data_IF_558899782975
#
_entry.id   IF_558899782975
#
_cell.length_a   1.000
_cell.length_b   1.000
_cell.length_c   1.000
_cell.angle_alpha   90.00
_cell.angle_beta   90.00
_cell.angle_gamma   90.00
#
_symmetry.space_group_name_H-M   'P 1'
#
loop_
_entity.id
_entity.type
_entity.pdbx_description
1 polymer ?
#
# COMPACT_ATOMS: atom_id res chain seq x y z
N UNK A 1 -22.00 -26.19 -13.06
CA UNK A 1 -20.93 -25.11 -12.98
C UNK A 1 -19.57 -26.02 -12.72
N UNK A 2 -18.93 -26.73 -13.13
CA UNK A 2 -17.47 -26.84 -13.09
C UNK A 2 -16.70 -26.33 -11.90
N UNK A 3 -16.61 -27.27 -10.78
CA UNK A 3 -15.74 -26.33 -9.76
C UNK A 3 -14.46 -26.71 -9.99
N UNK A 4 -13.52 -25.84 -10.83
CA UNK A 4 -11.80 -26.39 -10.92
C UNK A 4 -11.54 -26.32 -9.19
N UNK A 5 -10.28 -27.17 -9.50
CA UNK A 5 -9.59 -27.16 -8.49
C UNK A 5 -9.29 -25.89 -7.78
N UNK A 6 -8.79 -25.05 -7.83
CA UNK A 6 -8.18 -23.74 -8.13
C UNK A 6 -9.32 -22.97 -7.13
N UNK A 7 -10.30 -22.88 -7.86
CA UNK A 7 -11.76 -22.12 -6.99
C UNK A 7 -11.86 -22.93 -5.64
N UNK A 8 -11.97 -24.25 -5.27
CA UNK A 8 -12.14 -25.30 -4.28
C UNK A 8 -10.80 -24.67 -3.55
N UNK A 9 -9.36 -24.37 -3.49
CA UNK A 9 -8.54 -24.04 -2.61
C UNK A 9 -8.94 -22.29 -2.19
N UNK A 10 -8.99 -21.51 -2.76
CA UNK A 10 -9.60 -19.96 -3.13
C UNK A 10 -10.61 -20.11 -1.63
N UNK A 11 -11.63 -21.24 -2.09
CA UNK A 11 -12.95 -21.21 -1.10
C UNK A 11 -12.47 -21.76 0.43
N UNK A 12 -11.64 -22.50 0.20
CA UNK A 12 -11.20 -22.87 1.52
C UNK A 12 -9.87 -22.05 1.99
N UNK A 13 -9.16 -21.59 1.39
CA UNK A 13 -8.30 -20.15 1.93
C UNK A 13 -9.78 -19.61 2.69
N UNK A 14 -9.91 -18.59 1.84
CA UNK A 14 -11.19 -17.81 2.29
C UNK A 14 -11.99 -18.17 3.58
N UNK A 15 -12.58 -19.21 3.27
CA UNK A 15 -13.27 -19.53 4.88
C UNK A 15 -11.74 -19.81 6.30
N UNK A 16 -10.47 -20.31 5.97
CA UNK A 16 -9.88 -20.58 7.12
C UNK A 16 -9.44 -19.46 7.85
N UNK A 17 -9.25 -18.36 6.81
CA UNK A 17 -8.70 -17.11 7.41
C UNK A 17 -9.79 -16.28 7.73
N UNK A 18 -11.25 -16.73 7.52
CA UNK A 18 -11.97 -16.01 7.98
C UNK A 18 -11.98 -14.57 7.45
N UNK A 19 -11.86 -14.11 5.97
CA UNK A 19 -11.66 -12.86 5.60
C UNK A 19 -12.93 -12.87 5.72
N UNK A 20 -12.77 -11.23 5.38
CA UNK A 20 -14.35 -10.64 5.70
C UNK A 20 -14.71 -10.03 4.29
N UNK A 21 -16.42 -10.08 3.83
CA UNK A 21 -16.80 -10.54 2.33
C UNK A 21 -16.28 -9.32 1.91
N UNK A 22 -15.98 -8.14 2.72
CA UNK A 22 -15.73 -6.55 1.86
C UNK A 22 -14.06 -7.00 1.43
N UNK A 23 -13.60 -7.95 1.89
CA UNK A 23 -12.07 -7.76 2.06
C UNK A 23 -11.45 -8.81 0.55
N UNK A 24 -10.49 -7.21 -0.14
CA UNK A 24 -10.18 -8.04 -1.49
C UNK A 24 -9.12 -9.24 -0.97
N UNK A 25 -9.41 -10.10 -2.03
CA UNK A 25 -8.67 -11.16 -2.15
C UNK A 25 -8.32 -11.57 -3.88
N UNK A 26 -6.51 -11.63 -3.90
CA UNK A 26 -6.00 -11.87 -5.28
C UNK A 26 -5.90 -12.57 -5.31
N UNK A 27 -5.49 -13.04 -6.92
CA UNK A 27 -5.23 -14.82 -7.25
C UNK A 27 -4.20 -14.26 -8.05
N UNK A 28 -2.94 -15.32 -7.96
CA UNK A 28 -1.98 -14.90 -8.92
C UNK A 28 -1.01 -16.34 -9.40
N UNK A 29 -1.25 -16.77 -10.35
CA UNK A 29 -0.43 -17.94 -11.09
C UNK A 29 0.27 -18.00 -11.80
N UNK A 30 1.27 -17.81 -12.01
CA UNK A 30 2.47 -18.21 -12.92
C UNK A 30 3.11 -19.64 -12.71
N UNK A 31 3.71 -19.92 -14.35
CA UNK A 31 4.96 -21.13 -14.78
C UNK A 31 5.44 -20.80 -16.34
N UNK A 32 6.81 -21.12 -15.94
CA UNK A 32 7.37 -21.03 -17.57
C UNK A 32 6.56 -21.86 -18.40
N UNK A 33 5.70 -22.90 -18.65
CA UNK A 33 4.51 -23.07 -19.58
C UNK A 33 3.74 -22.64 -19.92
N UNK A 34 3.18 -21.47 -18.87
CA UNK A 34 1.87 -21.18 -19.04
C UNK A 34 2.17 -19.78 -20.19
N UNK A 35 1.85 -19.74 -21.70
CA UNK A 35 1.75 -18.97 -22.33
C UNK A 35 1.57 -17.57 -21.89
N UNK A 36 0.74 -17.59 -21.02
CA UNK A 36 -0.02 -16.30 -20.13
C UNK A 36 -0.10 -16.81 -18.69
N UNK A 37 0.76 -15.29 -17.98
CA UNK A 37 0.44 -15.68 -16.29
C UNK A 37 -1.01 -14.93 -16.22
N UNK A 38 -1.81 -15.65 -15.25
CA UNK A 38 -3.04 -15.44 -14.73
C UNK A 38 -2.70 -14.19 -13.71
N UNK A 39 -2.15 -13.10 -13.55
CA UNK A 39 -2.40 -12.28 -12.83
C UNK A 39 -3.43 -11.49 -12.14
N UNK A 40 -2.94 -10.83 -10.84
CA UNK A 40 -4.25 -10.25 -10.20
C UNK A 40 -5.58 -9.83 -10.21
N UNK A 41 -6.26 -10.38 -10.65
CA UNK A 41 -7.33 -9.98 -10.05
C UNK A 41 -8.27 -9.99 -8.70
N UNK A 42 -8.36 -8.99 -7.99
CA UNK A 42 -9.28 -8.04 -6.88
C UNK A 42 -10.26 -8.52 -6.86
N UNK A 43 -10.60 -9.95 -6.09
CA UNK A 43 -12.07 -9.81 -5.98
C UNK A 43 -12.70 -9.78 -5.48
N UNK A 44 -13.75 -9.48 -4.59
CA UNK A 44 -14.06 -9.57 -3.02
C UNK A 44 -14.29 -11.18 -2.61
N UNK A 45 -14.05 -10.86 -1.24
CA UNK A 45 -14.29 -12.45 -0.82
C UNK A 45 -15.44 -12.78 -1.12
N UNK A 46 -16.79 -11.79 -0.97
CA UNK A 46 -18.33 -12.53 -1.24
C UNK A 46 -18.32 -12.74 -2.58
N UNK A 47 -17.67 -12.59 -3.52
CA UNK A 47 -17.87 -12.39 -5.19
C UNK A 47 -17.23 -14.22 -5.20
N UNK A 48 -16.23 -14.57 -4.97
CA UNK A 48 -15.43 -16.01 -4.84
C UNK A 48 -16.24 -17.06 -4.08
N UNK A 49 -16.91 -16.19 -3.24
CA UNK A 49 -17.53 -17.48 -2.43
C UNK A 49 -18.75 -17.89 -2.92
N UNK A 50 -19.89 -16.63 -3.57
CA UNK A 50 -21.27 -16.50 -3.60
C UNK A 50 -21.28 -16.66 -5.06
N UNK A 51 -20.09 -16.65 -6.00
CA UNK A 51 -19.98 -16.85 -7.43
C UNK A 51 -20.15 -15.09 -8.03
N UNK A 52 -19.84 -14.92 -9.05
CA UNK A 52 -19.62 -13.70 -9.79
C UNK A 52 -19.60 -13.29 -11.15
N UNK A 53 -20.27 -13.28 -12.10
CA UNK A 53 -19.90 -13.44 -13.49
C UNK A 53 -18.71 -13.28 -14.14
N UNK A 54 -17.97 -12.27 -13.05
CA UNK A 54 -16.56 -11.90 -13.94
C UNK A 54 -15.83 -13.04 -12.77
N UNK A 55 -15.96 -13.81 -11.90
CA UNK A 55 -15.37 -14.78 -10.93
C UNK A 55 -15.14 -16.29 -12.39
N UNK A 56 -16.74 -15.73 -12.54
CA UNK A 56 -17.05 -17.33 -13.42
C UNK A 56 -16.15 -17.13 -15.03
N UNK A 57 -16.40 -15.76 -15.21
CA UNK A 57 -15.72 -15.63 -16.64
C UNK A 57 -13.95 -15.98 -16.57
N UNK A 58 -13.38 -15.31 -15.24
CA UNK A 58 -12.18 -15.39 -15.07
C UNK A 58 -11.74 -17.09 -14.91
N UNK A 59 -12.38 -17.92 -13.77
CA UNK A 59 -12.34 -19.18 -13.91
C UNK A 59 -12.56 -20.05 -15.69
N UNK A 60 -13.71 -19.75 -16.30
CA UNK A 60 -13.81 -20.11 -17.27
C UNK A 60 -12.77 -19.87 -18.04
N UNK A 61 -11.81 -18.66 -18.49
CA UNK A 61 -10.47 -18.80 -19.01
C UNK A 61 -9.30 -19.32 -18.69
N UNK A 62 -9.22 -19.30 -17.07
CA UNK A 62 -8.49 -20.42 -16.88
C UNK A 62 -8.63 -22.23 -16.82
N UNK A 63 -9.48 -22.46 -17.23
CA UNK A 63 -10.08 -23.62 -17.20
C UNK A 63 -9.23 -24.57 -18.30
N UNK A 64 -9.20 -24.37 -19.11
CA UNK A 64 -9.19 -24.22 -20.56
C UNK A 64 -7.17 -24.73 -20.11
N UNK A 65 -7.03 -23.90 -19.57
CA UNK A 65 -4.92 -23.91 -19.13
C UNK A 65 -4.81 -24.62 -18.27
N UNK A 66 -5.27 -24.91 -16.93
CA UNK A 66 -5.09 -25.77 -16.40
C UNK A 66 -5.57 -27.41 -16.14
N UNK A 67 -6.65 -27.32 -17.28
CA UNK A 67 -7.07 -28.86 -17.20
C UNK A 67 -6.54 -28.66 -19.39
N UNK A 68 -5.85 -28.54 -20.34
CA UNK A 68 -4.58 -28.73 -21.36
C UNK A 68 -4.02 -29.80 -20.61
N UNK A 69 -4.11 -30.93 -21.35
CA UNK A 69 -3.21 -32.14 -21.22
C UNK A 69 -2.02 -32.08 -21.42
N UNK A 70 -1.50 -30.42 -21.82
CA UNK A 70 -0.12 -30.18 -22.41
C UNK A 70 0.93 -30.17 -21.06
N UNK A 71 1.84 -32.10 -20.98
CA UNK A 71 3.06 -32.47 -20.24
C UNK A 71 3.10 -30.86 -19.10
N UNK A 72 2.49 -31.35 -17.99
CA UNK A 72 2.57 -31.79 -16.80
C UNK A 72 4.00 -32.40 -16.59
N UNK A 73 5.54 -32.17 -16.91
CA UNK A 73 6.40 -32.89 -16.44
C UNK A 73 6.86 -32.56 -15.16
N UNK A 74 7.22 -33.83 -14.46
CA UNK A 74 7.44 -34.07 -13.20
C UNK A 74 8.32 -32.99 -12.23
N UNK A 75 9.38 -32.00 -12.80
CA UNK A 75 10.44 -31.24 -12.94
C UNK A 75 10.04 -29.78 -12.74
N UNK A 76 9.04 -29.17 -13.64
CA UNK A 76 8.35 -27.90 -13.88
C UNK A 76 7.80 -27.67 -12.17
N UNK A 77 7.90 -26.40 -12.10
CA UNK A 77 7.50 -25.34 -10.99
C UNK A 77 6.29 -24.17 -11.06
N UNK A 78 5.11 -24.34 -10.50
CA UNK A 78 4.00 -23.49 -10.22
C UNK A 78 4.19 -22.59 -8.63
N UNK A 79 3.94 -21.30 -9.32
CA UNK A 79 3.79 -20.26 -8.51
C UNK A 79 2.59 -20.01 -8.82
N UNK A 80 2.16 -20.40 -6.98
CA UNK A 80 0.31 -19.62 -6.99
C UNK A 80 0.24 -19.23 -5.88
N UNK A 81 0.30 -17.59 -6.03
CA UNK A 81 0.07 -16.92 -4.70
C UNK A 81 -1.48 -16.35 -4.45
N UNK A 82 -1.86 -16.43 -2.75
CA UNK A 82 -3.16 -15.53 -2.45
C UNK A 82 -2.83 -14.37 -1.79
N UNK A 83 -3.25 -13.26 -2.08
CA UNK A 83 -3.02 -12.37 -1.00
C UNK A 83 -3.76 -11.36 -1.09
N UNK A 84 -4.71 -11.21 0.34
CA UNK A 84 -5.71 -10.49 0.44
C UNK A 84 -5.17 -9.02 1.21
N UNK A 85 -5.91 -8.56 0.45
CA UNK A 85 -5.86 -7.09 1.08
C UNK A 85 -7.09 -6.53 1.90
N UNK A 86 -6.72 -6.02 3.43
CA UNK A 86 -7.57 -5.65 4.03
C UNK A 86 -8.49 -4.24 3.69
N UNK A 87 -9.62 -4.06 3.54
CA UNK A 87 -10.20 -2.79 3.34
C UNK A 87 -9.69 -2.34 4.29
N UNK A 88 -9.67 -0.65 3.58
CA UNK A 88 -9.27 0.16 4.39
C UNK A 88 -10.27 0.76 5.40
N UNK A 89 -10.03 1.45 6.23
CA UNK A 89 -10.77 1.65 7.33
C UNK A 89 -11.86 2.44 6.70
N UNK A 90 -13.37 2.22 6.87
CA UNK A 90 -14.50 3.24 6.62
C UNK A 90 -14.20 4.68 7.08
N UNK A 91 -13.47 5.73 5.73
CA UNK A 91 -13.79 6.94 6.22
C UNK A 91 -14.66 7.78 6.96
N UNK A 92 -14.99 8.17 7.94
CA UNK A 92 -15.70 9.04 8.62
C UNK A 92 -17.04 9.89 7.79
N UNK A 93 -16.79 9.92 6.77
CA UNK A 93 -17.74 10.41 5.40
C UNK A 93 -17.08 11.96 5.30
N UNK A 94 -16.12 12.28 6.40
CA UNK A 94 -15.35 13.96 6.74
C UNK A 94 -14.49 13.80 5.37
N UNK A 95 -14.51 14.97 4.92
CA UNK A 95 -13.46 15.43 3.91
C UNK A 95 -11.76 16.02 5.14
N UNK A 96 -10.66 15.07 4.97
CA UNK A 96 -9.89 15.31 5.80
C UNK A 96 -9.28 17.15 5.34
N UNK A 97 -9.70 17.97 6.33
CA UNK A 97 -9.15 19.19 5.99
C UNK A 97 -7.90 19.78 6.55
N UNK A 98 -7.19 19.26 6.10
CA UNK A 98 -5.61 19.58 6.33
C UNK A 98 -4.84 18.64 5.30
N UNK A 99 -5.33 18.02 4.70
CA UNK A 99 -4.32 16.95 3.28
C UNK A 99 -4.09 17.77 2.62
N UNK A 100 -2.82 17.91 1.87
CA UNK A 100 -2.64 18.52 0.81
C UNK A 100 -2.92 18.17 -0.80
N UNK A 101 -3.53 18.83 -1.47
CA UNK A 101 -3.90 18.07 -2.78
C UNK A 101 -5.48 18.15 -2.48
N UNK A 102 -6.28 18.63 -1.26
CA UNK A 102 -7.66 18.56 -1.07
C UNK A 102 -8.14 20.01 -0.93
N UNK A 103 -7.49 20.41 -0.78
CA UNK A 103 -7.90 22.16 -0.79
C UNK A 103 -6.17 23.13 -1.77
N UNK A 104 -6.16 24.22 -1.84
CA UNK A 104 -5.73 25.33 -2.77
C UNK A 104 -4.42 25.46 -1.37
N UNK A 105 -3.23 25.69 -1.42
CA UNK A 105 -1.99 25.70 -0.95
C UNK A 105 -2.48 27.19 0.12
N UNK A 106 -2.80 27.56 -0.26
CA UNK A 106 -3.01 29.58 0.44
C UNK A 106 -3.99 29.30 1.48
N UNK A 107 -5.36 27.98 1.22
CA UNK A 107 -5.80 27.83 2.18
C UNK A 107 -5.73 27.26 3.24
N UNK A 108 -4.56 26.01 3.41
CA UNK A 108 -3.80 25.60 4.35
C UNK A 108 -2.83 26.70 5.14
N UNK A 109 -2.34 27.70 4.51
CA UNK A 109 -1.52 28.60 4.83
C UNK A 109 -1.98 29.77 6.09
N UNK A 110 -3.52 29.55 5.46
CA UNK A 110 -4.26 30.82 6.46
C UNK A 110 -5.19 30.25 7.46
N UNK A 111 -4.87 28.58 7.70
CA UNK A 111 -5.43 27.92 8.64
C UNK A 111 -3.97 27.93 9.86
N UNK A 112 -2.72 28.24 9.29
CA UNK A 112 -1.51 27.56 10.09
C UNK A 112 -1.36 29.36 11.07
N UNK A 113 -0.70 29.17 12.32
CA UNK A 113 -0.53 30.19 13.17
C UNK A 113 1.00 30.68 12.72
N UNK A 114 1.49 29.76 12.69
CA UNK A 114 3.09 30.12 11.89
C UNK A 114 3.42 29.25 10.55
N UNK A 115 3.76 29.61 9.72
CA UNK A 115 4.41 29.51 8.19
C UNK A 115 5.84 29.72 7.77
N UNK A 116 6.56 28.93 7.84
CA UNK A 116 7.78 28.35 7.43
C UNK A 116 7.96 28.66 5.90
N UNK A 117 8.11 29.69 5.39
CA UNK A 117 8.79 29.88 3.56
C UNK A 117 9.55 29.76 3.49
N UNK A 118 10.05 28.31 2.72
CA UNK A 118 11.49 28.06 2.41
C UNK A 118 11.27 28.68 0.99
N UNK A 119 12.29 29.46 0.64
CA UNK A 119 12.63 29.80 -0.78
C UNK A 119 13.46 29.06 -1.69
N UNK A 120 13.30 28.25 -2.42
CA UNK A 120 13.89 27.34 -3.42
C UNK A 120 13.81 27.96 -4.66
N UNK A 121 14.81 28.90 -5.26
CA UNK A 121 14.90 29.10 -6.40
C UNK A 121 15.05 28.12 -8.01
N UNK A 122 15.09 26.81 -7.32
CA UNK A 122 15.83 25.67 -7.95
C UNK A 122 14.59 24.83 -8.54
N UNK A 123 14.48 24.15 -9.79
CA UNK A 123 13.57 23.03 -10.40
C UNK A 123 13.78 21.70 -9.49
N UNK A 124 14.22 21.36 -8.36
CA UNK A 124 14.82 20.07 -7.23
C UNK A 124 13.90 20.00 -6.69
N UNK A 125 12.20 20.32 -6.51
CA UNK A 125 11.18 20.08 -5.28
C UNK A 125 11.76 19.02 -5.01
N UNK A 126 11.39 17.63 -5.92
CA UNK A 126 11.45 16.21 -5.91
C UNK A 126 12.46 15.84 -5.42
N UNK A 127 14.01 16.26 -5.13
CA UNK A 127 15.05 15.72 -5.21
C UNK A 127 15.31 16.01 -3.98
N UNK A 128 15.34 17.91 -3.21
CA UNK A 128 14.91 18.19 -2.24
C UNK A 128 13.91 17.65 -0.93
N UNK A 129 12.62 16.87 -1.50
CA UNK A 129 11.76 16.48 -0.78
C UNK A 129 12.75 15.09 -0.16
N UNK A 130 13.15 14.46 -1.22
CA UNK A 130 14.06 13.07 -0.62
C UNK A 130 15.19 13.89 0.26
N UNK A 131 15.93 14.08 -0.10
CA UNK A 131 17.01 14.62 0.75
C UNK A 131 16.55 14.68 2.41
N UNK A 132 15.71 16.00 2.16
CA UNK A 132 14.87 16.40 3.21
C UNK A 132 14.84 15.94 4.31
N UNK A 133 13.56 14.82 3.46
CA UNK A 133 13.32 13.32 4.31
C UNK A 133 14.09 12.72 5.06
N UNK A 134 15.31 12.08 4.08
CA UNK A 134 16.47 11.63 4.78
C UNK A 134 17.00 12.17 5.85
N UNK A 135 17.45 12.89 5.45
CA UNK A 135 18.12 14.38 6.72
C UNK A 135 17.12 14.57 7.98
N UNK A 136 15.85 14.82 7.64
CA UNK A 136 15.12 14.33 8.82
C UNK A 136 15.16 12.99 9.60
N UNK A 137 15.06 11.99 9.11
CA UNK A 137 15.14 11.02 9.97
C UNK A 137 16.70 10.69 10.29
N UNK A 138 17.69 11.44 10.01
CA UNK A 138 19.18 11.65 10.39
C UNK A 138 18.72 11.95 12.15
N UNK A 139 18.76 13.31 11.34
CA UNK A 139 18.46 14.38 12.43
C UNK A 139 17.44 13.94 13.93
N UNK A 140 16.73 13.09 13.79
CA UNK A 140 15.36 12.31 14.75
C UNK A 140 16.42 11.71 14.84
N UNK A 141 17.23 11.10 14.66
CA UNK A 141 18.02 9.80 15.37
C UNK A 141 19.29 10.16 15.72
N UNK A 142 20.19 11.29 15.62
CA UNK A 142 20.86 12.28 16.33
C UNK A 142 20.51 12.77 17.87
N UNK A 143 19.23 13.19 17.12
CA UNK A 143 18.37 13.75 18.80
C UNK A 143 18.06 12.63 19.67
N UNK A 144 17.73 11.68 19.09
CA UNK A 144 16.95 10.59 20.12
C UNK A 144 15.71 10.87 20.34
N UNK A 145 14.40 11.24 19.30
CA UNK A 145 13.51 11.69 19.01
C UNK A 145 12.89 10.93 18.51
N UNK A 146 11.73 10.19 18.72
CA UNK A 146 11.26 9.46 17.72
C UNK A 146 9.99 10.23 17.06
N UNK A 147 9.98 9.68 15.60
CA UNK A 147 8.99 10.21 14.53
C UNK A 147 7.48 10.27 14.93
N UNK A 148 7.06 11.29 15.76
CA UNK A 148 5.80 10.81 16.51
C UNK A 148 5.64 12.67 16.55
N UNK A 149 4.57 13.15 16.87
CA UNK A 149 4.23 14.63 17.37
C UNK A 149 4.94 15.17 18.53
N UNK A 150 5.81 16.31 18.36
CA UNK A 150 6.89 16.96 19.61
C UNK A 150 6.21 17.58 19.97
N UNK A 151 6.72 17.60 21.17
CA UNK A 151 6.16 19.21 22.40
C UNK A 151 7.42 20.08 22.45
N UNK A 152 7.64 21.06 23.15
CA UNK A 152 8.69 21.17 23.75
C UNK A 152 9.64 21.02 24.10
N UNK A 153 10.13 19.45 24.82
CA UNK A 153 11.14 18.59 25.44
C UNK A 153 11.84 18.38 23.74
N UNK A 154 11.06 17.63 23.01
CA UNK A 154 11.53 17.24 21.94
C UNK A 154 12.02 18.28 21.23
N UNK A 155 11.09 19.77 21.56
CA UNK A 155 12.31 20.89 20.30
C UNK A 155 13.48 20.90 20.85
N UNK A 156 13.63 21.05 22.49
CA UNK A 156 14.35 21.53 22.86
C UNK A 156 16.30 20.56 22.92
N UNK A 157 15.62 19.02 22.63
CA UNK A 157 16.26 18.24 22.08
C UNK A 157 16.97 18.41 20.41
N UNK A 158 16.17 18.42 19.56
CA UNK A 158 16.97 19.40 18.51
C UNK A 158 17.88 20.34 18.71
N UNK A 159 17.23 21.49 19.28
CA UNK A 159 18.61 22.72 19.65
C UNK A 159 19.46 22.05 19.84
N UNK A 160 19.63 21.11 20.77
CA UNK A 160 20.91 20.75 21.01
C UNK A 160 21.61 19.65 20.58
N UNK A 161 21.03 19.31 19.32
CA UNK A 161 21.70 18.37 18.77
C UNK A 161 23.23 19.04 17.66
N UNK A 162 23.80 18.30 17.66
CA UNK A 162 25.46 18.30 17.18
C UNK A 162 25.71 19.16 16.07
N UNK A 163 24.68 18.34 15.10
CA UNK A 163 24.53 18.69 13.43
C UNK A 163 23.92 19.98 13.14
N UNK A 164 23.12 20.54 14.65
CA UNK A 164 22.41 21.99 14.68
C UNK A 164 23.12 22.89 15.42
N UNK A 165 24.29 22.54 16.26
CA UNK A 165 24.95 23.36 16.89
C UNK A 165 25.05 25.15 16.39
N UNK A 166 25.35 24.88 14.89
CA UNK A 166 25.30 26.82 14.13
C UNK A 166 24.11 27.00 14.40
N UNK A 167 23.01 26.65 14.44
CA UNK A 167 21.64 26.62 14.27
C UNK A 167 20.69 27.25 15.90
N UNK A 168 20.21 28.31 15.91
CA UNK A 168 19.68 29.00 16.97
C UNK A 168 17.98 28.49 16.63
N UNK A 169 17.42 27.92 17.46
CA UNK A 169 15.97 27.80 17.60
C UNK A 169 15.37 28.65 17.96
N UNK A 170 14.66 29.61 17.35
CA UNK A 170 13.91 30.64 18.40
C UNK A 170 12.79 30.17 18.99
N UNK A 171 12.57 29.71 19.70
CA UNK A 171 11.30 29.54 20.51
C UNK A 171 10.52 30.40 21.04
#
# INVERSE_FOLDING_TARGET
MSFTAAHKTLFSFIRRYRIPENGRVYFHLSSGRLRKSFDYHGFLAKEWLNGSGRVDATLQQMAPTLNSNENFEMNDSFQISFTHVRSSPRGSGEKRKMKPGHSHPETFKRMKQTVVTIKNNDSLCCARVIIQTHTAIELHAEANVPFVPCGCEELTKFALAPSLCDFQLLL
#
